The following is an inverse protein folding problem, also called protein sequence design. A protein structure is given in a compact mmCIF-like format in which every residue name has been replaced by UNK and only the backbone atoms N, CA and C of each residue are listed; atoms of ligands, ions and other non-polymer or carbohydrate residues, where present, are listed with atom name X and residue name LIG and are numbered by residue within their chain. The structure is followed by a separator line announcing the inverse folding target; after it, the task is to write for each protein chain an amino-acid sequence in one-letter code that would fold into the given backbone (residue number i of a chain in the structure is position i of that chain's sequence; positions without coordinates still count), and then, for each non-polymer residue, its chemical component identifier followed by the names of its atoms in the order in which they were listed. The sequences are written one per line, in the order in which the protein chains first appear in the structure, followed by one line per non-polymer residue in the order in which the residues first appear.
data_IF_270174155754
#
_entry.id   IF_270174155754
#
_cell.length_a   1.000
_cell.length_b   1.000
_cell.length_c   1.000
_cell.angle_alpha   90.00
_cell.angle_beta   90.00
_cell.angle_gamma   90.00
#
_symmetry.space_group_name_H-M   'P 1'
#
loop_
_entity.id
_entity.type
_entity.pdbx_description
1 polymer ?
#
# COMPACT_ATOMS: atom_id res chain seq x y z
N UNK A 1 -4.16 -23.16 14.72
CA UNK A 1 -4.54 -22.08 13.17
C UNK A 1 -4.06 -22.23 11.92
N UNK A 2 -4.75 -22.68 10.99
CA UNK A 2 -3.95 -22.80 9.45
C UNK A 2 -3.69 -22.03 8.92
N UNK A 3 -2.48 -21.87 8.12
CA UNK A 3 -1.95 -20.91 7.51
C UNK A 3 -1.89 -19.50 8.12
N UNK A 4 -1.48 -18.40 7.63
CA UNK A 4 -1.36 -17.26 8.55
C UNK A 4 -1.86 -15.75 8.21
N UNK A 5 -1.79 -15.17 9.17
CA UNK A 5 -3.04 -13.73 8.40
C UNK A 5 -2.33 -13.20 7.56
N UNK A 6 -3.37 -12.35 6.97
CA UNK A 6 -2.81 -11.37 6.39
C UNK A 6 -3.65 -10.05 6.04
N UNK A 7 -2.96 -9.31 5.96
CA UNK A 7 -3.08 -7.74 5.84
C UNK A 7 -3.19 -7.33 4.16
N UNK A 8 -4.02 -6.89 3.63
CA UNK A 8 -4.48 -6.50 2.81
C UNK A 8 -4.95 -4.79 2.78
N UNK A 9 -4.17 -3.78 1.87
CA UNK A 9 -4.51 -2.29 2.62
C UNK A 9 -4.49 -1.80 0.85
N UNK A 10 -5.51 -1.10 0.58
CA UNK A 10 -5.59 -0.79 -0.67
C UNK A 10 -5.09 0.91 -0.62
N UNK A 11 -4.97 1.76 -1.82
CA UNK A 11 -4.65 3.15 -1.76
C UNK A 11 -5.15 4.01 -3.12
N UNK A 12 -5.35 5.14 -3.07
CA UNK A 12 -5.94 6.13 -3.85
C UNK A 12 -4.78 6.85 -4.41
N UNK A 13 -4.74 7.10 -5.84
CA UNK A 13 -3.41 8.05 -6.37
C UNK A 13 -3.47 9.42 -5.51
N UNK A 14 -2.41 10.30 -5.02
CA UNK A 14 -1.83 11.11 -5.00
C UNK A 14 -2.46 12.26 -5.93
N UNK A 15 -3.27 13.55 -5.44
CA UNK A 15 -3.76 14.33 -6.82
C UNK A 15 -4.63 13.56 -7.49
N UNK A 16 -5.41 12.83 -7.01
CA UNK A 16 -6.85 12.28 -8.04
C UNK A 16 -7.27 13.35 -7.55
N UNK A 17 -7.62 14.57 -6.75
CA UNK A 17 -8.33 15.82 -6.96
C UNK A 17 -8.31 17.25 -7.56
N UNK A 18 -9.37 17.79 -7.58
CA UNK A 18 -8.81 19.57 -7.71
C UNK A 18 -8.62 20.19 -7.09
N UNK A 19 -7.77 20.83 -6.89
CA UNK A 19 -7.61 21.95 -5.99
C UNK A 19 -7.84 23.30 -6.26
N UNK A 20 -8.20 23.57 -5.77
CA UNK A 20 -8.69 25.82 -6.25
C UNK A 20 -7.28 26.13 -6.11
N UNK A 21 -7.05 26.84 -7.10
CA UNK A 21 -5.59 27.67 -7.69
C UNK A 21 -5.31 28.15 -6.12
N UNK A 22 -6.49 28.72 -5.05
CA UNK A 22 -6.24 29.50 -4.08
C UNK A 22 -5.34 28.89 -2.89
N UNK A 23 -5.64 27.84 -3.04
CA UNK A 23 -5.48 26.62 -1.49
C UNK A 23 -4.12 25.73 -2.60
N UNK A 24 -3.92 25.82 -4.05
CA UNK A 24 -2.69 25.04 -3.94
C UNK A 24 -1.22 25.21 -3.47
N UNK A 25 -0.70 26.41 -2.98
CA UNK A 25 0.45 26.96 -2.47
C UNK A 25 0.00 26.41 -0.59
N UNK A 26 -1.14 25.55 -0.14
CA UNK A 26 -1.12 25.58 1.14
C UNK A 26 -1.35 24.11 1.76
N UNK A 27 -1.45 23.42 0.02
CA UNK A 27 -2.18 21.88 0.28
C UNK A 27 -0.93 21.07 -0.44
N UNK A 28 -0.14 20.30 -0.02
CA UNK A 28 1.01 19.08 -0.31
C UNK A 28 0.38 18.33 -0.96
N UNK A 29 -1.32 18.04 -1.44
CA UNK A 29 -1.41 16.62 -1.89
C UNK A 29 -3.22 16.55 -1.73
N UNK A 30 -4.03 15.81 -2.47
CA UNK A 30 -5.13 15.43 -2.20
C UNK A 30 -5.70 14.21 -3.00
N UNK A 31 -6.43 13.54 -2.16
CA UNK A 31 -6.98 12.50 -2.50
C UNK A 31 -8.50 12.66 -2.51
N UNK A 32 -9.32 11.75 -4.14
CA UNK A 32 -10.78 11.53 -3.82
C UNK A 32 -11.08 10.66 -2.72
N UNK A 33 -11.93 9.97 -2.99
CA UNK A 33 -12.94 8.69 -2.22
C UNK A 33 -12.21 7.65 -3.20
N UNK A 34 -12.52 6.69 -2.61
CA UNK A 34 -11.83 5.89 -3.23
C UNK A 34 -12.96 5.24 -4.36
N UNK A 35 -12.57 5.16 -5.99
CA UNK A 35 -12.93 4.42 -6.62
C UNK A 35 -11.89 3.58 -7.44
N UNK A 36 -12.36 2.90 -8.12
CA UNK A 36 -11.62 2.06 -8.97
C UNK A 36 -10.91 2.21 -9.68
N UNK A 37 -10.79 3.29 -10.60
CA UNK A 37 -9.78 4.31 -11.50
C UNK A 37 -8.90 4.58 -10.84
N UNK A 38 -8.91 5.70 -9.33
CA UNK A 38 -8.15 5.88 -8.88
C UNK A 38 -7.38 5.12 -7.53
N UNK A 39 -7.53 4.17 -7.78
CA UNK A 39 -6.77 2.66 -7.16
C UNK A 39 -5.25 3.27 -7.43
N UNK A 40 -4.32 3.29 -6.73
CA UNK A 40 -2.64 3.19 -6.66
C UNK A 40 -1.99 2.08 -6.87
N UNK A 41 -1.74 1.55 -8.46
CA UNK A 41 -1.07 0.76 -8.60
C UNK A 41 0.36 0.40 -8.27
N UNK A 42 1.15 1.55 -8.01
CA UNK A 42 2.39 2.33 -8.15
C UNK A 42 3.27 0.95 -6.87
N UNK A 43 4.59 1.21 -7.16
CA UNK A 43 5.55 0.43 -6.33
C UNK A 43 6.10 1.75 -4.95
N UNK A 44 6.10 1.82 -4.08
CA UNK A 44 6.69 2.40 -3.16
C UNK A 44 7.85 1.97 -1.61
N UNK A 45 8.69 2.92 -1.72
CA UNK A 45 9.30 2.50 -0.28
C UNK A 45 8.42 1.88 0.94
N UNK A 46 8.89 1.19 2.13
CA UNK A 46 8.97 1.11 3.34
C UNK A 46 7.90 2.81 3.72
N UNK A 47 7.18 3.12 4.31
CA UNK A 47 6.53 4.67 4.73
C UNK A 47 5.81 5.19 3.65
N UNK A 48 6.02 4.25 2.44
CA UNK A 48 4.97 5.16 1.18
C UNK A 48 5.92 6.13 0.69
N UNK A 49 6.93 6.18 0.73
CA UNK A 49 8.01 7.34 -0.09
C UNK A 49 7.93 6.33 -1.54
N UNK A 50 7.96 7.66 -2.22
CA UNK A 50 8.54 7.26 -3.73
C UNK A 50 9.79 6.91 -4.15
N UNK A 51 9.72 6.29 -5.17
CA UNK A 51 10.95 5.39 -5.13
C UNK A 51 11.68 5.88 -6.64
N UNK A 52 12.43 6.89 -5.81
CA UNK A 52 13.79 7.81 -6.25
C UNK A 52 14.66 7.38 -6.30
N UNK A 53 15.18 6.60 -7.46
CA UNK A 53 16.60 5.93 -7.83
C UNK A 53 16.67 4.80 -6.45
N UNK A 54 16.17 3.53 -7.23
CA UNK A 54 16.05 2.24 -6.43
C UNK A 54 17.45 1.41 -5.55
N UNK A 55 18.51 2.45 -6.46
CA UNK A 55 20.07 1.93 -6.16
C UNK A 55 20.80 2.24 -4.80
N UNK A 56 20.52 3.25 -4.38
CA UNK A 56 20.96 3.53 -3.02
C UNK A 56 19.63 4.52 -2.38
N UNK A 57 19.17 4.04 -1.20
CA UNK A 57 18.29 4.07 -0.17
C UNK A 57 18.13 3.14 0.96
N UNK A 58 17.11 3.55 1.88
CA UNK A 58 16.61 2.91 2.92
C UNK A 58 16.13 1.40 2.73
N UNK A 59 16.37 1.03 1.95
CA UNK A 59 15.12 0.21 1.12
C UNK A 59 15.76 -1.56 1.66
N UNK A 60 17.14 -1.41 1.62
CA UNK A 60 17.58 -2.21 1.64
C UNK A 60 17.72 -2.56 3.05
N UNK A 61 17.61 -1.80 4.05
CA UNK A 61 17.27 -2.07 5.58
C UNK A 61 16.21 -2.83 5.93
N UNK A 62 15.12 -2.93 4.76
CA UNK A 62 14.19 -4.04 5.66
C UNK A 62 13.90 -5.26 4.50
N UNK A 63 13.44 -6.09 5.83
CA UNK A 63 13.21 -7.18 5.53
C UNK A 63 12.13 -7.37 4.09
N UNK A 64 12.49 -8.47 3.27
CA UNK A 64 12.22 -9.10 2.13
C UNK A 64 10.50 -8.34 2.44
N UNK A 65 9.60 -9.35 3.53
CA UNK A 65 8.23 -9.02 3.72
C UNK A 65 8.04 -7.72 4.06
N UNK A 66 8.14 -6.91 4.27
CA UNK A 66 7.93 -5.47 4.57
C UNK A 66 8.47 -4.59 2.94
N UNK A 67 9.66 -5.08 2.54
CA UNK A 67 9.66 -4.43 0.99
C UNK A 67 8.28 -4.93 -0.07
N UNK A 68 7.94 -6.37 0.09
CA UNK A 68 6.86 -6.56 -1.18
C UNK A 68 5.68 -6.25 -0.56
N UNK A 69 5.18 -6.01 0.81
CA UNK A 69 4.11 -5.38 1.91
C UNK A 69 3.97 -3.87 0.57
N UNK A 70 5.14 -3.07 0.13
CA UNK A 70 4.48 -1.86 -0.62
C UNK A 70 4.87 -1.74 -2.09
N UNK A 71 4.60 -3.02 -2.45
CA UNK A 71 4.50 -3.43 -3.91
C UNK A 71 2.96 -3.99 -4.59
N UNK A 72 2.34 -2.88 -5.48
CA UNK A 72 1.54 -3.65 -5.09
C UNK A 72 0.79 -4.93 -5.98
N UNK A 73 -0.34 -6.02 -5.63
CA UNK A 73 -0.47 -7.20 -6.77
C UNK A 73 -1.43 -6.63 -7.08
N UNK A 74 -2.13 -7.21 -8.47
CA UNK A 74 -3.49 -7.68 -9.01
C UNK A 74 -4.22 -8.47 -8.35
N UNK A 75 -5.67 -8.63 -8.63
CA UNK A 75 -6.33 -9.52 -8.25
C UNK A 75 -6.12 -10.84 -8.71
N UNK A 76 -5.41 -11.14 -9.84
CA UNK A 76 -5.45 -11.94 -10.78
C UNK A 76 -4.04 -13.08 -9.44
N UNK A 77 -2.85 -11.96 -9.54
CA UNK A 77 -1.86 -12.33 -8.80
C UNK A 77 -1.94 -13.00 -7.63
N UNK A 78 -3.41 -12.29 -6.83
CA UNK A 78 -3.21 -12.56 -5.52
C UNK A 78 -4.60 -13.77 -5.05
N UNK A 79 -5.71 -14.07 -6.60
CA UNK A 79 -6.05 -14.88 -6.56
C UNK A 79 -7.62 -14.58 -5.82
N UNK A 80 -7.36 -13.38 -5.23
CA UNK A 80 -8.71 -12.79 -4.62
C UNK A 80 -9.95 -12.10 -5.24
N UNK A 81 -10.81 -12.01 -5.11
CA UNK A 81 -12.15 -11.88 -5.73
C UNK A 81 -12.27 -10.19 -5.46
N UNK A 82 -13.12 -9.60 -5.79
CA UNK A 82 -13.73 -8.08 -5.46
C UNK A 82 -14.59 -8.07 -4.15
N UNK A 83 -14.49 -7.28 -3.41
CA UNK A 83 -15.08 -7.22 -1.91
C UNK A 83 -16.17 -6.15 -2.33
N UNK A 84 -17.47 -5.93 -1.59
CA UNK A 84 -18.40 -4.95 -1.88
C UNK A 84 -18.22 -4.47 0.06
N UNK A 85 -17.87 -3.57 -0.03
CA UNK A 85 -18.10 -2.71 1.09
C UNK A 85 -19.38 -1.76 1.12
N UNK A 86 -19.53 -1.44 2.61
CA UNK A 86 -20.32 -0.75 2.84
C UNK A 86 -20.43 0.82 2.00
N UNK A 87 -18.71 1.78 1.66
CA UNK A 87 -18.63 2.89 0.90
C UNK A 87 -18.34 2.35 -0.42
N UNK A 88 -18.03 1.29 -1.04
CA UNK A 88 -17.47 0.90 -2.43
C UNK A 88 -17.08 -0.71 -2.73
N UNK A 89 -17.28 -0.94 -3.70
CA UNK A 89 -16.52 -1.90 -4.05
C UNK A 89 -15.01 -1.88 -4.57
N UNK A 90 -14.25 -2.53 -3.47
CA UNK A 90 -12.88 -2.72 -3.84
C UNK A 90 -12.25 -3.75 -4.57
N UNK A 91 -11.71 -3.81 -5.48
CA UNK A 91 -11.17 -4.62 -6.10
C UNK A 91 -10.13 -6.03 -5.50
N UNK A 92 -10.11 -7.02 -6.18
CA UNK A 92 -8.99 -7.89 -5.59
C UNK A 92 -7.41 -7.64 -4.92
N UNK A 93 -7.03 -6.67 -5.83
CA UNK A 93 -5.93 -5.84 -5.84
C UNK A 93 -5.47 -5.25 -4.33
N UNK A 94 -3.93 -5.02 -4.41
CA UNK A 94 -3.50 -4.46 -2.85
C UNK A 94 -1.75 -4.47 -3.08
N UNK A 95 -2.17 -3.86 -1.73
CA UNK A 95 -0.71 -4.13 -0.99
C UNK A 95 -1.04 -5.27 0.10
N UNK A 96 0.09 -5.80 0.17
CA UNK A 96 0.00 -7.12 0.87
C UNK A 96 1.12 -7.33 1.93
N UNK A 97 0.91 -7.53 3.60
CA UNK A 97 1.77 -7.37 4.16
C UNK A 97 1.11 -9.17 4.89
N UNK A 98 2.26 -10.07 4.83
CA UNK A 98 1.66 -11.92 5.07
C UNK A 98 2.81 -11.68 6.69
N UNK A 99 1.53 -12.20 7.42
CA UNK A 99 2.17 -12.48 9.01
C UNK A 99 2.86 -13.90 9.14
N UNK A 100 4.20 -13.89 8.30
CA UNK A 100 4.30 -15.10 8.85
C UNK A 100 5.67 -15.18 9.80
N UNK A 101 6.05 -16.32 10.19
CA UNK A 101 7.03 -16.40 11.10
C UNK A 101 6.57 -16.24 12.82
N UNK A 102 7.73 -16.07 13.57
CA UNK A 102 7.50 -16.12 15.22
C UNK A 102 6.86 -14.52 15.46
N UNK A 103 5.80 -14.22 16.75
CA UNK A 103 5.19 -13.23 16.42
C UNK A 103 6.60 -12.10 17.29
N UNK A 104 7.84 -13.08 18.06
CA UNK A 104 8.58 -11.99 18.05
C UNK A 104 9.44 -10.87 16.81
N UNK A 105 9.72 -11.37 15.90
CA UNK A 105 10.38 -11.60 14.50
C UNK A 105 8.93 -10.56 13.98
N UNK A 106 7.81 -10.53 13.85
CA UNK A 106 6.64 -9.55 13.43
C UNK A 106 6.56 -8.43 13.74
N UNK A 107 6.64 -8.10 15.11
CA UNK A 107 7.16 -7.65 16.64
C UNK A 107 8.16 -6.36 15.70
N UNK A 108 9.47 -7.46 15.76
CA UNK A 108 10.53 -6.65 15.73
C UNK A 108 10.66 -5.87 13.94
N UNK A 109 10.18 -6.95 13.46
CA UNK A 109 9.94 -6.04 11.26
C UNK A 109 8.82 -4.77 11.54
N UNK A 110 7.53 -5.23 12.07
CA UNK A 110 6.85 -3.79 12.08
C UNK A 110 6.98 -2.45 13.04
N UNK A 111 7.92 -2.73 14.12
CA UNK A 111 8.53 -1.12 15.06
C UNK A 111 9.39 -0.56 14.52
N UNK A 112 9.72 -1.18 12.84
CA UNK A 112 11.06 -0.19 12.17
C UNK A 112 10.42 0.37 11.66
N UNK A 113 8.70 0.86 11.07
CA UNK A 113 8.24 1.11 9.88
C UNK A 113 7.22 2.48 10.86
#
# INVERSE_FOLDING_TARGET
MIGWPIMRQIRVKLNSCKVPNAFQNLLNGCENSYNFFDEEHGQFNPGWSSVYNASVGPWLNYSETIRSAFIYRTSNELGTPMFAGQHAIYLGGGYIYEFRGRMSEIINNLTIL
#
